data_IF_094893532423
#
_entry.id   IF_094893532423
#
_cell.length_a   1.000
_cell.length_b   1.000
_cell.length_c   1.000
_cell.angle_alpha   90.00
_cell.angle_beta   90.00
_cell.angle_gamma   90.00
#
_symmetry.space_group_name_H-M   'P 1'
#
loop_
_entity.id
_entity.type
_entity.pdbx_description
1 polymer ?
#
# COMPACT_ATOMS: atom_id res chain seq x y z
N UNK A 1 -0.99 -9.23 -21.64
CA UNK A 1 -0.70 -9.10 -20.08
C UNK A 1 0.92 -8.46 -20.17
N UNK A 2 1.30 -7.65 -19.73
CA UNK A 2 2.40 -7.08 -19.44
C UNK A 2 2.74 -7.48 -17.42
N UNK A 3 4.52 -7.46 -17.68
CA UNK A 3 4.83 -7.33 -15.99
C UNK A 3 5.64 -6.02 -15.63
N UNK A 4 5.76 -5.85 -14.43
CA UNK A 4 6.42 -4.72 -13.96
C UNK A 4 6.97 -5.88 -12.86
N UNK A 5 8.01 -5.66 -12.50
CA UNK A 5 8.97 -6.13 -11.47
C UNK A 5 10.31 -5.80 -11.40
N UNK A 6 10.35 -5.17 -10.03
CA UNK A 6 11.85 -4.87 -9.15
C UNK A 6 11.55 -4.98 -8.14
N UNK A 7 12.94 -4.51 -7.55
CA UNK A 7 13.45 -5.30 -6.22
C UNK A 7 14.81 -3.96 -5.75
N UNK A 8 14.40 -3.68 -4.12
CA UNK A 8 15.38 -2.70 -3.54
C UNK A 8 15.47 -3.07 -2.55
N UNK A 9 17.01 -3.25 -1.93
CA UNK A 9 17.36 -3.05 -0.50
C UNK A 9 17.05 -1.70 0.11
N UNK A 10 16.30 -1.54 1.35
CA UNK A 10 15.96 -0.53 2.15
C UNK A 10 16.97 -0.65 3.38
N UNK A 11 17.47 0.42 3.88
CA UNK A 11 18.15 0.11 5.53
C UNK A 11 17.21 0.27 6.43
N UNK A 12 16.23 -0.60 6.74
CA UNK A 12 15.09 -0.51 7.43
C UNK A 12 14.88 -1.87 7.87
N UNK A 13 14.06 -2.63 9.36
CA UNK A 13 13.85 -3.48 9.40
C UNK A 13 12.51 -4.13 8.41
N UNK A 14 12.25 -4.93 8.41
CA UNK A 14 10.85 -5.60 7.13
C UNK A 14 9.63 -5.30 8.49
N UNK A 15 9.63 -5.00 9.47
CA UNK A 15 8.31 -4.99 10.47
C UNK A 15 7.97 -3.52 10.09
N UNK A 16 9.19 -3.03 10.29
CA UNK A 16 8.67 -1.40 10.38
C UNK A 16 8.51 -1.03 9.18
N UNK A 17 8.97 -1.06 7.94
CA UNK A 17 8.42 -1.40 6.75
C UNK A 17 6.80 -1.33 6.65
N UNK A 18 6.88 -2.69 7.23
CA UNK A 18 5.27 -3.30 7.11
C UNK A 18 4.38 -2.55 7.67
N UNK A 19 4.83 -2.34 8.64
CA UNK A 19 4.25 -0.95 9.54
C UNK A 19 3.57 0.16 8.90
N UNK A 20 4.86 0.77 7.87
CA UNK A 20 4.37 2.45 7.39
C UNK A 20 3.53 1.89 5.90
N UNK A 21 3.47 0.38 5.58
CA UNK A 21 2.62 0.13 4.49
C UNK A 21 1.41 -0.11 4.71
N UNK A 22 1.43 -0.80 5.95
CA UNK A 22 -0.42 -0.58 6.81
C UNK A 22 -0.91 0.58 7.15
N UNK A 23 -0.05 1.70 7.45
CA UNK A 23 -0.68 3.26 7.63
C UNK A 23 -0.85 3.72 6.58
N UNK A 24 -1.97 3.78 5.84
CA UNK A 24 -2.60 4.22 4.59
C UNK A 24 -2.86 5.86 4.86
N UNK A 25 -2.98 6.38 6.26
CA UNK A 25 -2.90 8.04 6.10
C UNK A 25 -1.51 8.48 5.73
N UNK A 26 -0.91 7.76 5.72
CA UNK A 26 0.87 8.51 5.38
C UNK A 26 1.11 7.87 4.32
N UNK A 27 0.44 7.02 3.53
CA UNK A 27 0.82 7.24 1.85
C UNK A 27 0.75 8.21 1.18
N UNK A 28 0.58 9.34 1.48
CA UNK A 28 0.48 10.95 0.96
C UNK A 28 1.63 11.42 1.18
N UNK A 29 2.77 10.96 2.10
CA UNK A 29 3.92 11.12 2.24
C UNK A 29 5.28 10.98 1.58
N UNK A 30 4.75 9.49 1.11
CA UNK A 30 6.03 9.19 0.16
C UNK A 30 5.41 8.95 -1.15
N UNK A 31 3.81 8.49 -1.20
CA UNK A 31 3.63 7.81 -2.48
C UNK A 31 2.76 9.53 -3.25
N UNK A 32 3.70 10.72 -3.82
CA UNK A 32 3.27 11.89 -3.98
C UNK A 32 1.77 11.37 -5.49
N UNK A 33 1.77 10.54 -6.13
CA UNK A 33 0.40 10.70 -6.99
C UNK A 33 -0.61 9.98 -5.67
N UNK A 34 -0.16 9.67 -4.81
CA UNK A 34 -1.61 9.66 -3.74
C UNK A 34 -2.11 10.20 -3.21
N UNK A 35 -3.44 10.40 -3.50
CA UNK A 35 -4.31 11.50 -2.64
C UNK A 35 -4.83 11.58 -1.27
N UNK A 36 -5.36 9.99 -1.45
CA UNK A 36 -6.02 9.08 -0.05
C UNK A 36 -6.18 7.89 -0.51
N UNK A 37 -5.83 7.28 0.95
CA UNK A 37 -6.80 5.88 0.98
C UNK A 37 -8.27 5.65 1.89
N UNK A 38 -9.10 5.53 0.91
CA UNK A 38 -9.98 4.73 2.21
C UNK A 38 -10.32 3.35 2.32
N UNK A 39 -10.38 2.99 3.19
CA UNK A 39 -10.32 1.49 3.88
C UNK A 39 -11.76 0.99 3.41
N UNK A 40 -12.68 0.75 3.00
CA UNK A 40 -13.57 0.49 2.52
C UNK A 40 -14.30 -0.70 3.11
N UNK A 41 -13.36 -1.79 3.76
CA UNK A 41 -13.60 -2.92 4.49
C UNK A 41 -12.34 -3.41 5.28
N UNK A 42 -12.03 -3.53 5.93
CA UNK A 42 -11.14 -3.69 6.72
C UNK A 42 -10.58 -5.34 6.65
N UNK A 43 -11.05 -6.10 6.65
CA UNK A 43 -10.61 -7.87 5.93
C UNK A 43 -10.58 -8.10 7.78
N UNK A 44 -10.55 -9.28 7.37
CA UNK A 44 -10.18 -10.17 8.82
C UNK A 44 -9.02 -10.06 9.83
N UNK A 45 -8.65 -10.44 10.77
CA UNK A 45 -7.62 -9.95 11.62
C UNK A 45 -6.47 -9.72 11.25
N UNK A 46 -5.78 -10.85 10.21
CA UNK A 46 -4.83 -10.38 9.46
C UNK A 46 -4.79 -9.21 8.17
N UNK A 47 -5.78 -8.99 8.21
CA UNK A 47 -5.97 -8.30 6.74
C UNK A 47 -6.53 -8.65 5.22
N UNK A 48 -6.57 -10.08 5.41
CA UNK A 48 -6.67 -10.48 4.30
C UNK A 48 -8.63 -9.94 3.76
N UNK A 49 -8.82 -9.67 2.34
CA UNK A 49 -10.15 -9.48 2.49
C UNK A 49 -10.72 -8.11 2.32
N UNK A 50 -9.15 -7.38 2.95
CA UNK A 50 -9.20 -5.66 3.14
C UNK A 50 -9.47 -5.29 1.76
N UNK A 51 -10.28 -4.50 1.76
CA UNK A 51 -10.50 -3.46 0.60
C UNK A 51 -10.21 -2.23 0.51
N UNK A 52 -9.57 -1.28 0.00
CA UNK A 52 -9.27 -0.25 0.25
C UNK A 52 -9.65 0.39 -1.38
N UNK A 53 -10.01 1.48 -1.28
CA UNK A 53 -9.59 2.50 -2.36
C UNK A 53 -9.05 3.73 -2.31
N UNK A 54 -8.08 3.46 -3.23
CA UNK A 54 -6.64 4.53 -3.62
C UNK A 54 -7.51 5.53 -4.72
N UNK A 55 -7.11 6.73 -3.97
CA UNK A 55 -7.47 7.64 -5.15
C UNK A 55 -6.03 8.63 -5.52
N UNK A 56 -5.94 8.73 -6.46
CA UNK A 56 -4.63 9.60 -7.14
C UNK A 56 -4.86 10.72 -8.20
N UNK A 57 -3.42 11.07 -8.31
CA UNK A 57 -3.17 12.15 -8.98
C UNK A 57 -3.35 11.87 -10.96
N UNK A 58 -4.04 12.17 -11.61
CA UNK A 58 -3.79 12.13 -13.10
C UNK A 58 -3.18 13.52 -13.46
N UNK A 59 -3.22 13.03 -15.08
CA UNK A 59 -3.04 14.37 -15.57
C UNK A 59 -3.53 15.36 -15.55
N UNK A 60 -3.51 16.32 -15.93
CA UNK A 60 -4.25 17.53 -16.20
C UNK A 60 -5.50 17.97 -14.92
N UNK A 61 -4.57 17.76 -13.73
CA UNK A 61 -5.10 17.62 -12.64
C UNK A 61 -6.92 17.11 -12.29
N UNK A 62 -7.06 15.89 -12.82
CA UNK A 62 -7.86 14.64 -12.68
C UNK A 62 -7.54 14.18 -11.77
N UNK A 63 -9.00 13.67 -10.98
CA UNK A 63 -8.25 12.39 -10.23
C UNK A 63 -8.55 10.58 -10.69
N UNK A 64 -7.72 10.08 -10.23
CA UNK A 64 -8.47 8.58 -10.70
C UNK A 64 -8.87 8.07 -9.23
N UNK A 65 -9.72 6.52 -9.14
CA UNK A 65 -9.41 5.97 -8.03
C UNK A 65 -9.46 4.54 -9.10
N UNK A 66 -8.89 3.44 -7.81
CA UNK A 66 -8.41 2.30 -8.19
C UNK A 66 -9.28 1.66 -6.47
N UNK A 67 -9.64 0.20 -6.97
CA UNK A 67 -10.94 -0.54 -5.40
C UNK A 67 -9.99 -1.92 -5.59
N UNK A 68 -9.12 -1.76 -5.00
CA UNK A 68 -7.85 -2.70 -4.71
C UNK A 68 -8.36 -3.82 -3.67
N UNK A 69 -8.22 -5.45 -3.84
CA UNK A 69 -8.94 -6.32 -2.82
C UNK A 69 -7.09 -6.73 -2.50
N UNK A 70 -6.84 -6.79 -1.14
CA UNK A 70 -5.45 -7.21 -0.19
C UNK A 70 -6.14 -8.38 -0.11
N UNK A 71 -4.82 -9.35 0.05
CA UNK A 71 -5.32 -11.04 0.22
C UNK A 71 -3.86 -11.61 0.59
N UNK A 72 -3.56 -12.67 0.72
CA UNK A 72 -2.21 -13.39 0.75
C UNK A 72 -1.46 -12.93 2.03
N UNK A 73 -2.05 -12.19 3.14
CA UNK A 73 -1.19 -12.05 4.29
C UNK A 73 -1.45 -13.19 4.57
N UNK A 74 0.20 -13.77 5.19
CA UNK A 74 0.37 -14.44 6.28
C UNK A 74 0.99 -14.24 7.15
N UNK A 75 0.39 -14.37 8.43
CA UNK A 75 0.83 -13.70 9.71
C UNK A 75 1.71 -14.60 11.14
N UNK A 76 1.55 -15.96 10.21
CA UNK A 76 2.63 -16.42 10.41
C UNK A 76 4.05 -16.89 9.96
N UNK A 77 4.26 -16.25 8.89
CA UNK A 77 5.16 -16.39 8.22
C UNK A 77 6.68 -15.50 9.01
N UNK A 78 7.74 -16.52 9.29
CA UNK A 78 8.89 -16.36 10.28
C UNK A 78 9.95 -15.49 9.31
N UNK A 79 9.78 -15.41 8.17
CA UNK A 79 10.67 -15.02 7.10
C UNK A 79 10.29 -13.81 6.62
N UNK A 80 9.25 -13.08 6.88
CA UNK A 80 8.90 -11.73 6.22
C UNK A 80 7.49 -11.36 5.80
N UNK A 81 7.19 -10.36 5.17
CA UNK A 81 5.96 -9.78 5.55
C UNK A 81 5.36 -9.56 3.71
N UNK A 82 4.19 -9.97 3.56
CA UNK A 82 4.21 -9.65 2.29
C UNK A 82 2.34 -9.60 1.90
N UNK A 83 1.70 -9.04 0.59
CA UNK A 83 0.68 -9.20 0.72
C UNK A 83 0.48 -9.38 -0.94
N UNK A 84 -0.72 -10.09 -1.66
CA UNK A 84 -0.86 -10.19 -3.07
C UNK A 84 -2.50 -9.05 -3.07
N UNK A 85 -2.56 -8.16 -4.10
CA UNK A 85 -3.38 -7.20 -4.20
C UNK A 85 -3.87 -7.71 -5.81
N UNK A 86 -5.15 -6.94 -6.09
CA UNK A 86 -6.05 -7.59 -7.36
C UNK A 86 -6.75 -5.94 -6.99
N UNK A 87 -6.67 -5.44 -8.49
CA UNK A 87 -7.70 -3.97 -8.53
C UNK A 87 -9.04 -4.70 -9.11
N UNK A 88 -9.99 -4.22 -8.58
CA UNK A 88 -11.36 -4.64 -8.99
C UNK A 88 -11.39 -3.49 -10.43
N UNK A 89 -11.18 -4.05 -11.14
CA UNK A 89 -11.56 -3.21 -12.14
C UNK A 89 -13.07 -2.95 -12.66
N UNK A 90 -13.51 -1.81 -13.53
CA UNK A 90 -14.92 -1.55 -13.77
C UNK A 90 -15.35 -1.76 -14.83
N UNK A 91 -14.10 -2.43 -16.10
CA UNK A 91 -14.10 -2.39 -17.16
C UNK A 91 -14.01 -4.45 -17.28
N UNK A 92 -14.86 -5.29 -17.99
CA UNK A 92 -14.27 -6.62 -17.97
C UNK A 92 -12.76 -6.64 -19.26
N UNK A 93 -12.34 -7.49 -18.33
CA UNK A 93 -11.18 -7.62 -19.39
C UNK A 93 -9.87 -7.12 -18.93
N UNK A 94 -10.34 -5.76 -18.22
CA UNK A 94 -8.70 -4.64 -17.60
C UNK A 94 -8.93 -5.50 -15.75
N UNK A 95 -7.50 -6.38 -16.34
CA UNK A 95 -6.90 -7.38 -15.10
C UNK A 95 -5.89 -6.41 -14.87
N UNK A 96 -5.86 -5.78 -13.11
CA UNK A 96 -4.19 -5.89 -12.70
C UNK A 96 -4.31 -6.70 -11.23
N UNK A 97 -3.03 -7.59 -11.27
CA UNK A 97 -2.91 -8.40 -10.07
C UNK A 97 -1.09 -7.95 -9.58
N UNK A 98 -0.77 -7.95 -8.22
CA UNK A 98 0.51 -7.86 -7.98
C UNK A 98 0.45 -8.33 -6.53
N UNK A 99 1.95 -8.62 -6.19
CA UNK A 99 2.80 -9.03 -4.82
C UNK A 99 3.70 -8.04 -4.61
N UNK A 100 3.88 -7.52 -3.05
CA UNK A 100 4.34 -7.09 -2.38
C UNK A 100 5.50 -8.05 -1.92
N UNK A 101 6.67 -7.75 -1.56
CA UNK A 101 7.05 -8.78 -0.19
C UNK A 101 8.20 -8.01 0.51
N UNK A 102 8.38 -8.07 1.42
CA UNK A 102 9.62 -7.63 2.39
C UNK A 102 10.14 -8.41 3.17
N UNK A 103 11.39 -9.21 2.57
CA UNK A 103 12.58 -10.19 3.04
C UNK A 103 13.45 -9.54 3.85
N UNK A 104 13.65 -10.17 4.84
CA UNK A 104 14.55 -9.19 6.08
C UNK A 104 15.74 -10.05 5.60
N UNK A 105 17.01 -9.19 4.71
CA UNK A 105 18.58 -9.56 4.66
C UNK A 105 19.59 -9.69 6.12
N UNK A 106 18.90 -8.82 6.74
CA UNK A 106 19.60 -8.50 8.23
C UNK A 106 18.89 -7.81 9.15
N UNK A 107 19.54 -6.88 10.30
CA UNK A 107 18.16 -6.66 11.61
C UNK A 107 17.84 -5.37 11.10
N UNK A 108 18.43 -4.90 10.01
CA UNK A 108 17.92 -3.27 9.49
C UNK A 108 17.99 -3.17 8.22
N UNK A 109 17.98 -4.55 7.41
CA UNK A 109 17.97 -4.42 5.76
C UNK A 109 17.21 -5.47 5.41
N UNK A 110 16.68 -5.26 4.48
CA UNK A 110 15.23 -5.72 4.00
C UNK A 110 15.24 -5.58 2.17
N UNK A 111 15.09 -6.52 1.94
CA UNK A 111 14.81 -6.75 0.08
C UNK A 111 13.45 -6.40 0.38
N UNK A 112 12.79 -5.35 -0.22
CA UNK A 112 11.30 -5.45 -0.62
C UNK A 112 11.23 -5.69 -2.03
N UNK A 113 10.12 -6.52 -2.62
CA UNK A 113 10.11 -7.13 -4.05
C UNK A 113 8.78 -6.55 -4.25
N UNK A 114 8.54 -5.83 -6.14
CA UNK A 114 7.43 -5.94 -5.86
C UNK A 114 7.11 -6.14 -7.40
N UNK A 115 6.03 -7.33 -7.57
CA UNK A 115 5.53 -7.83 -8.75
C UNK A 115 4.07 -7.59 -9.37
N UNK A 116 4.00 -7.12 -10.87
CA UNK A 116 2.72 -6.70 -11.09
C UNK A 116 1.89 -7.28 -12.13
N UNK A 117 1.21 -7.64 -12.93
CA UNK A 117 0.59 -8.47 -13.86
C UNK A 117 -0.32 -6.91 -14.14
N UNK A 118 -0.54 -6.98 -15.37
CA UNK A 118 -1.75 -5.73 -15.72
C UNK A 118 -2.06 -6.23 -17.50
N UNK A 119 -3.46 -5.89 -17.78
CA UNK A 119 -4.02 -6.06 -19.09
C UNK A 119 -4.73 -4.80 -19.39
N UNK A 120 -4.69 -4.08 -19.64
CA UNK A 120 -5.46 -3.27 -20.48
C UNK A 120 -6.28 -3.55 -22.01
N UNK A 121 -7.63 -4.05 -22.02
CA UNK A 121 -8.28 -4.37 -22.80
C UNK A 121 -9.31 -3.13 -23.69
N UNK A 122 -9.52 -2.10 -22.60
CA UNK A 122 -9.92 -0.85 -23.68
C UNK A 122 -9.08 -0.53 -24.50
N UNK A 123 -9.66 -0.47 -25.31
CA UNK A 123 -9.22 0.64 -26.78
C UNK A 123 -10.28 2.23 -26.61
N UNK A 124 -9.39 3.52 -26.56
CA UNK A 124 -8.11 3.44 -27.20
C UNK A 124 -6.95 3.20 -26.26
N UNK A 125 -6.89 3.22 -25.19
CA UNK A 125 -6.10 3.31 -24.10
C UNK A 125 -4.97 2.13 -24.80
N UNK A 126 -5.19 1.14 -25.30
CA UNK A 126 -4.00 -0.25 -25.54
C UNK A 126 -2.76 0.99 -26.49
N UNK A 127 -3.18 2.10 -27.25
CA UNK A 127 -2.14 2.74 -27.85
C UNK A 127 -0.56 3.50 -27.09
N UNK A 128 -1.53 3.83 -25.85
CA UNK A 128 -0.90 4.24 -25.33
C UNK A 128 -0.50 3.48 -23.72
N UNK A 129 -0.39 2.47 -23.48
CA UNK A 129 -0.56 1.35 -22.34
C UNK A 129 0.69 1.31 -21.88
N UNK A 130 1.95 1.46 -23.30
CA UNK A 130 3.44 1.36 -23.24
C UNK A 130 4.40 2.99 -21.93
N UNK A 131 3.25 3.90 -22.57
CA UNK A 131 3.88 5.40 -22.17
C UNK A 131 3.27 5.05 -20.90
N UNK A 132 2.14 5.04 -20.61
CA UNK A 132 0.69 4.91 -19.30
C UNK A 132 1.63 4.39 -18.54
N UNK A 133 1.81 3.01 -18.29
CA UNK A 133 3.05 1.82 -17.66
C UNK A 133 3.96 2.30 -17.22
N UNK A 134 4.83 2.85 -18.17
CA UNK A 134 6.20 3.39 -18.05
C UNK A 134 6.36 4.22 -16.95
N UNK A 135 5.40 5.51 -16.83
CA UNK A 135 5.45 6.33 -15.95
C UNK A 135 4.38 5.87 -14.39
N UNK A 136 3.79 5.15 -14.44
CA UNK A 136 3.32 4.57 -13.55
C UNK A 136 3.83 3.97 -12.65
N UNK A 137 4.94 2.86 -13.37
CA UNK A 137 6.23 1.99 -12.81
C UNK A 137 7.14 3.15 -12.08
N UNK A 138 7.57 3.95 -12.61
CA UNK A 138 8.87 4.81 -12.30
C UNK A 138 8.20 5.39 -11.26
N UNK A 139 6.65 6.07 -10.89
CA UNK A 139 5.97 6.50 -9.78
C UNK A 139 6.19 5.46 -8.60
N UNK A 140 5.54 4.52 -9.11
CA UNK A 140 6.02 3.13 -7.84
C UNK A 140 7.45 3.08 -7.28
N UNK A 141 8.05 2.82 -8.21
CA UNK A 141 9.91 2.82 -7.65
C UNK A 141 10.45 4.07 -7.07
N UNK A 142 9.87 5.25 -7.36
CA UNK A 142 10.24 6.71 -6.65
C UNK A 142 9.43 6.39 -5.86
N UNK A 143 8.05 6.30 -5.37
CA UNK A 143 7.39 5.88 -3.69
C UNK A 143 8.23 5.59 -2.52
N UNK A 144 8.65 3.95 -3.18
CA UNK A 144 9.08 3.08 -2.34
C UNK A 144 10.40 3.81 -2.21
N UNK A 145 11.48 4.44 -2.67
CA UNK A 145 12.98 4.99 -2.49
C UNK A 145 12.02 6.56 -1.40
N UNK A 146 11.16 6.59 -1.38
CA UNK A 146 11.06 7.66 -0.59
C UNK A 146 10.19 7.29 0.55
N UNK A 147 9.45 6.09 0.52
CA UNK A 147 8.94 5.65 1.57
C UNK A 147 10.40 5.12 2.78
N UNK A 148 11.52 4.83 2.15
CA UNK A 148 12.77 5.13 2.79
C UNK A 148 13.42 5.83 3.31
N UNK A 149 13.44 6.72 2.64
CA UNK A 149 14.02 8.26 2.60
C UNK A 149 12.58 8.56 4.19
N UNK A 150 11.52 8.50 3.90
CA UNK A 150 10.50 8.62 4.88
C UNK A 150 11.47 8.74 6.30
N UNK A 151 11.38 7.26 6.38
CA UNK A 151 11.49 6.38 7.82
C UNK A 151 12.75 7.08 8.26
N UNK A 152 13.91 6.88 7.45
CA UNK A 152 15.39 7.91 7.84
C UNK A 152 15.05 8.94 8.66
N UNK A 153 14.25 10.00 8.01
CA UNK A 153 13.81 11.18 8.93
C UNK A 153 13.39 11.03 9.74
N UNK A 154 12.26 9.57 10.57
CA UNK A 154 11.30 9.54 11.54
C UNK A 154 11.82 8.25 11.94
N UNK A 155 12.91 8.39 12.88
CA UNK A 155 13.58 7.55 13.48
C UNK A 155 12.34 6.95 14.74
N UNK A 156 11.61 7.68 15.09
CA UNK A 156 10.16 7.84 16.32
C UNK A 156 9.54 6.72 15.73
N UNK A 157 9.08 6.49 14.28
CA UNK A 157 8.28 5.62 13.89
C UNK A 157 8.57 4.13 14.37
N UNK A 158 7.41 3.22 15.00
CA UNK A 158 7.45 2.61 15.63
C UNK A 158 6.29 1.23 15.43
N UNK A 159 6.38 0.44 14.72
CA UNK A 159 5.06 -0.53 14.36
C UNK A 159 4.71 -0.85 16.13
N UNK A 160 4.84 -0.74 17.17
CA UNK A 160 4.22 -1.14 18.50
C UNK A 160 3.24 0.21 18.71
N UNK A 161 3.30 0.98 18.24
CA UNK A 161 2.56 2.38 18.62
C UNK A 161 1.80 2.53 17.29
N UNK A 162 1.39 1.78 16.42
CA UNK A 162 0.32 1.93 15.71
C UNK A 162 -0.92 1.61 16.31
N UNK A 163 -0.86 0.40 16.89
CA UNK A 163 -1.85 0.16 17.82
C UNK A 163 -2.62 0.90 19.14
N UNK A 164 -1.54 1.47 20.03
CA UNK A 164 -2.14 2.03 20.40
C UNK A 164 -3.21 3.23 20.78
N UNK A 165 -3.32 3.59 19.36
CA UNK A 165 -4.03 4.49 19.10
C UNK A 165 -5.51 4.06 19.02
N UNK A 166 -5.86 2.84 18.66
CA UNK A 166 -7.14 2.44 18.58
C UNK A 166 -8.10 2.53 19.61
N UNK A 167 -7.14 2.20 20.85
CA UNK A 167 -8.14 1.64 22.12
C UNK A 167 -8.46 3.12 22.57
N UNK A 168 -7.88 4.47 22.42
CA UNK A 168 -7.92 5.49 23.13
C UNK A 168 -9.31 6.27 23.37
N UNK A 169 -10.29 5.98 22.58
CA UNK A 169 -11.31 6.60 22.22
C UNK A 169 -12.77 5.90 22.31
N UNK A 170 -13.14 5.95 23.65
CA UNK A 170 -14.34 4.72 24.11
C UNK A 170 -14.99 5.15 25.50
N UNK A 171 -13.87 5.96 26.05
CA UNK A 171 -14.80 5.89 27.95
C UNK A 171 -14.93 7.58 27.86
N UNK A 172 -15.65 8.09 27.13
CA UNK A 172 -16.30 9.30 27.65
C UNK A 172 -17.50 9.13 28.69
N UNK A 173 -16.93 9.29 29.69
CA UNK A 173 -17.64 9.79 31.15
C UNK A 173 -19.33 10.14 31.15
N UNK A 174 -20.18 8.86 31.48
CA UNK A 174 -21.48 8.98 32.13
C UNK A 174 -21.83 9.33 33.06
N UNK A 175 -21.47 9.97 33.96
CA UNK A 175 -21.88 9.70 35.28
C UNK A 175 -21.77 11.49 35.53
N UNK A 176 -22.62 12.26 35.72
CA UNK A 176 -22.94 13.10 36.34
C UNK A 176 -24.38 13.81 35.82
N UNK A 177 -25.65 13.51 36.62
CA UNK A 177 -26.53 14.44 36.83
C UNK A 177 -27.63 13.24 37.32
N UNK A 178 -28.12 12.91 38.45
CA UNK A 178 -29.02 12.56 39.54
C UNK A 178 -29.01 13.32 40.76
N UNK A 179 -29.71 14.06 40.82
CA UNK A 179 -30.32 15.26 41.82
C UNK A 179 -31.34 15.98 41.67
#
# INVERSE_FOLDING_TARGET
>A
MREHRYTLEMPHAAARLWALFQDYDRWTDYAPMVLRVDVVWPGDDAGNGLLRRVIYKMPLGRQGSALELVSGIDPEQDDGYGYDFTMLSRKPGDDQTGRVTLEPVGPNRTRFSFEERYNLTSVPWKWFEGPIYGFINRQNEASMRRASEWLTGHPEFRPDLVDADVDGNGEADASADAG
#
